data_IF_475392026913
#
_entry.id   IF_475392026913
#
_cell.length_a   1.000
_cell.length_b   1.000
_cell.length_c   1.000
_cell.angle_alpha   90.00
_cell.angle_beta   90.00
_cell.angle_gamma   90.00
#
_symmetry.space_group_name_H-M   'P 1'
#
loop_
_entity.id
_entity.type
_entity.pdbx_description
1 polymer ?
#
# COMPACT_ATOMS: atom_id res chain seq x y z
N UNK A 1 54.61 36.30 -51.99
CA UNK A 1 53.89 35.12 -52.52
C UNK A 1 53.52 34.66 -51.00
N UNK A 2 51.98 34.27 -50.83
CA UNK A 2 51.02 34.06 -51.55
C UNK A 2 49.90 34.38 -50.30
N UNK A 3 48.90 34.59 -50.72
CA UNK A 3 47.44 34.43 -49.98
C UNK A 3 46.29 33.86 -49.46
N UNK A 4 45.67 34.01 -48.15
CA UNK A 4 44.44 33.72 -48.55
C UNK A 4 44.03 33.65 -46.88
N UNK A 5 43.70 34.41 -46.19
CA UNK A 5 41.44 34.84 -46.19
C UNK A 5 40.71 33.92 -45.92
N UNK A 6 39.44 34.59 -44.82
CA UNK A 6 38.08 34.20 -44.47
C UNK A 6 38.31 33.65 -42.73
N UNK A 7 38.18 34.99 -42.30
CA UNK A 7 36.36 35.44 -42.18
C UNK A 7 35.34 34.60 -42.03
N UNK A 8 34.42 35.05 -41.06
CA UNK A 8 34.08 36.02 -40.01
C UNK A 8 32.58 36.33 -39.87
N UNK A 9 31.76 35.79 -38.49
CA UNK A 9 30.71 36.25 -38.34
C UNK A 9 29.02 36.85 -39.14
N UNK A 10 27.97 36.28 -39.04
CA UNK A 10 26.78 37.06 -38.87
C UNK A 10 26.14 36.67 -38.00
N UNK A 11 25.01 37.64 -36.87
CA UNK A 11 24.54 37.72 -36.20
C UNK A 11 23.08 37.77 -36.62
N UNK A 12 22.09 37.78 -35.16
CA UNK A 12 20.84 38.25 -34.81
C UNK A 12 19.95 38.46 -36.05
N UNK A 13 18.70 38.02 -35.34
CA UNK A 13 17.63 39.00 -35.43
C UNK A 13 15.87 37.84 -35.21
N UNK A 14 15.42 38.30 -33.90
CA UNK A 14 13.98 39.14 -33.52
C UNK A 14 12.66 38.48 -33.91
N UNK A 15 12.03 38.31 -32.82
CA UNK A 15 10.49 38.06 -32.91
C UNK A 15 9.30 38.24 -33.47
N UNK A 16 8.00 37.25 -33.07
CA UNK A 16 6.45 37.13 -32.95
C UNK A 16 5.62 36.42 -33.93
N UNK A 17 4.43 36.05 -33.72
CA UNK A 17 4.08 35.07 -34.27
C UNK A 17 2.27 35.94 -34.78
N UNK A 18 1.19 35.27 -35.40
CA UNK A 18 0.27 33.97 -34.59
C UNK A 18 -0.84 33.52 -35.24
N UNK A 19 -1.50 32.50 -34.78
CA UNK A 19 -3.01 32.45 -34.76
C UNK A 19 -3.57 30.95 -35.76
N UNK A 20 -4.41 30.50 -35.09
CA UNK A 20 -5.55 29.47 -36.34
C UNK A 20 -5.93 28.35 -35.77
N UNK A 21 -6.38 27.78 -34.56
CA UNK A 21 -7.94 27.51 -34.00
C UNK A 21 -8.07 25.73 -34.78
N UNK A 22 -8.19 24.41 -34.18
CA UNK A 22 -9.24 24.02 -33.69
C UNK A 22 -9.48 23.05 -32.81
N UNK A 23 -10.09 23.10 -32.52
CA UNK A 23 -11.03 22.15 -31.19
C UNK A 23 -11.98 20.79 -32.19
N UNK A 24 -12.27 19.80 -31.73
CA UNK A 24 -13.45 18.99 -32.12
C UNK A 24 -14.07 18.22 -30.84
N UNK A 25 -15.34 18.38 -31.13
CA UNK A 25 -16.55 18.52 -29.70
C UNK A 25 -16.86 17.01 -29.90
N UNK A 26 -17.50 17.09 -28.36
CA UNK A 26 -18.18 15.54 -28.32
C UNK A 26 -18.96 15.36 -29.22
N UNK A 27 -19.39 14.00 -29.35
CA UNK A 27 -20.74 13.14 -30.38
C UNK A 27 -21.32 12.43 -29.08
N UNK A 28 -22.37 13.09 -28.46
CA UNK A 28 -23.23 12.22 -27.79
C UNK A 28 -24.24 11.56 -28.70
N UNK A 29 -24.07 10.44 -28.78
CA UNK A 29 -25.41 9.81 -29.28
C UNK A 29 -24.90 7.90 -29.45
N UNK A 30 -25.90 7.03 -28.58
CA UNK A 30 -26.46 5.86 -28.31
C UNK A 30 -26.63 5.28 -26.90
N UNK A 31 -27.58 6.64 -26.87
CA UNK A 31 -28.59 5.49 -25.71
C UNK A 31 -29.72 4.95 -26.65
N UNK A 32 -30.29 3.48 -26.02
CA UNK A 32 -30.79 2.60 -26.40
C UNK A 32 -32.32 3.16 -25.73
N UNK A 33 -33.30 4.05 -26.09
CA UNK A 33 -34.44 3.64 -25.31
C UNK A 33 -35.74 2.64 -25.53
N UNK A 34 -36.25 2.17 -24.37
CA UNK A 34 -37.44 1.60 -24.98
C UNK A 34 -37.36 0.19 -23.62
N UNK A 35 -38.21 -0.47 -23.27
CA UNK A 35 -39.73 -0.44 -23.00
C UNK A 35 -40.13 -0.25 -21.40
N UNK A 36 -41.25 -0.19 -20.83
CA UNK A 36 -41.66 -0.76 -20.01
C UNK A 36 -42.68 -1.55 -20.10
N UNK A 37 -42.87 -2.06 -19.02
CA UNK A 37 -43.84 -4.12 -18.77
C UNK A 37 -43.94 -3.91 -17.15
N UNK A 38 -45.15 -3.33 -17.02
CA UNK A 38 -45.94 -3.91 -15.60
C UNK A 38 -46.68 -5.40 -15.72
N UNK A 39 -46.14 -5.55 -14.53
CA UNK A 39 -47.21 -6.91 -14.34
C UNK A 39 -47.27 -7.20 -12.93
N UNK A 40 -48.73 -7.16 -12.21
CA UNK A 40 -48.94 -7.45 -11.04
C UNK A 40 -48.88 -8.76 -10.89
N UNK A 41 -48.51 -9.96 -9.58
CA UNK A 41 -48.67 -11.05 -9.42
C UNK A 41 -48.85 -11.34 -8.10
N UNK A 42 -49.72 -11.09 -7.38
CA UNK A 42 -50.05 -11.92 -6.21
C UNK A 42 -50.10 -12.98 -5.86
N UNK A 43 -49.55 -14.02 -5.29
CA UNK A 43 -49.87 -15.10 -4.59
C UNK A 43 -49.61 -15.22 -3.43
N UNK A 44 -50.05 -14.95 -2.31
CA UNK A 44 -50.24 -14.98 -0.74
C UNK A 44 -51.12 -15.79 -0.11
N UNK A 45 -50.88 -17.29 0.19
CA UNK A 45 -52.15 -18.04 0.57
C UNK A 45 -51.82 -19.61 1.19
N UNK A 46 -52.32 -19.76 2.34
CA UNK A 46 -51.98 -21.59 3.13
C UNK A 46 -51.23 -20.64 4.34
N UNK A 47 -51.55 -20.36 5.57
CA UNK A 47 -52.58 -20.82 6.80
C UNK A 47 -51.98 -21.98 7.04
N UNK A 48 -51.59 -22.48 8.30
CA UNK A 48 -51.52 -23.56 8.95
C UNK A 48 -50.89 -22.87 10.95
N UNK A 49 -52.47 -23.34 11.74
CA UNK A 49 -52.14 -22.33 13.10
C UNK A 49 -52.68 -23.94 13.50
N UNK A 50 -52.01 -22.94 15.31
CA UNK A 50 -52.24 -23.59 16.46
C UNK A 50 -51.47 -24.73 16.92
N UNK A 51 -50.80 -24.89 17.89
CA UNK A 51 -51.41 -24.21 19.04
C UNK A 51 -50.40 -24.28 20.29
N UNK A 52 -50.24 -23.95 21.83
CA UNK A 52 -49.70 -23.45 22.53
C UNK A 52 -49.69 -23.42 24.02
N UNK A 53 -48.96 -23.30 25.52
CA UNK A 53 -48.20 -23.58 25.78
C UNK A 53 -47.85 -23.69 26.93
N UNK A 54 -46.85 -23.65 27.83
CA UNK A 54 -46.59 -24.14 28.98
C UNK A 54 -45.68 -23.62 29.81
N UNK A 55 -45.87 -23.45 31.58
CA UNK A 55 -46.20 -21.94 31.84
C UNK A 55 -45.13 -22.71 33.62
N UNK A 56 -44.11 -21.50 33.48
CA UNK A 56 -43.56 -21.07 34.73
C UNK A 56 -43.54 -22.46 35.97
N UNK A 57 -42.12 -22.07 36.61
CA UNK A 57 -42.37 -21.36 38.03
C UNK A 57 -40.31 -21.60 38.19
N UNK A 58 -39.61 -20.11 38.67
CA UNK A 58 -39.19 -20.16 40.13
C UNK A 58 -38.51 -20.95 40.98
N UNK A 59 -37.24 -20.22 41.23
CA UNK A 59 -37.05 -19.70 42.44
C UNK A 59 -35.10 -19.83 42.79
N UNK A 60 -34.72 -18.69 43.01
CA UNK A 60 -33.53 -18.72 44.12
C UNK A 60 -32.52 -19.68 44.22
N UNK A 61 -31.43 -18.95 45.25
CA UNK A 61 -30.47 -19.17 45.90
C UNK A 61 -28.76 -19.88 45.08
N UNK A 62 -28.04 -19.19 45.77
CA UNK A 62 -26.43 -19.50 46.20
C UNK A 62 -26.39 -20.82 47.34
N UNK A 63 -25.71 -21.69 47.69
CA UNK A 63 -24.16 -20.90 48.15
C UNK A 63 -23.04 -21.44 47.56
N UNK A 64 -21.84 -20.98 47.91
CA UNK A 64 -20.56 -21.17 48.69
C UNK A 64 -20.42 -21.28 49.79
N UNK A 65 -19.80 -21.79 50.80
CA UNK A 65 -18.02 -22.22 50.70
C UNK A 65 -17.71 -23.48 51.16
N UNK A 66 -16.18 -23.56 51.02
CA UNK A 66 -15.27 -24.21 52.15
C UNK A 66 -14.01 -24.57 51.30
N UNK A 67 -13.07 -24.55 51.77
CA UNK A 67 -11.57 -24.81 51.62
C UNK A 67 -10.94 -25.58 52.73
N UNK A 68 -10.04 -26.41 52.55
CA UNK A 68 -8.53 -26.28 52.72
C UNK A 68 -7.69 -26.86 52.28
N UNK A 69 -6.53 -25.65 51.93
CA UNK A 69 -4.83 -25.91 52.31
C UNK A 69 -4.46 -26.99 53.06
N UNK A 70 -2.98 -27.92 53.15
CA UNK A 70 -1.64 -26.39 52.30
C UNK A 70 -0.75 -27.57 52.37
N UNK A 71 0.52 -27.21 51.54
CA UNK A 71 2.04 -27.29 51.70
C UNK A 71 2.95 -28.68 51.88
N UNK A 72 3.90 -28.83 51.32
CA UNK A 72 5.17 -27.44 51.04
C UNK A 72 6.36 -27.43 50.12
N UNK A 73 7.10 -26.45 49.65
CA UNK A 73 7.85 -26.22 49.13
C UNK A 73 9.44 -26.86 49.58
N UNK A 74 10.35 -27.17 48.20
CA UNK A 74 11.49 -26.46 48.56
C UNK A 74 12.41 -26.01 47.72
N UNK A 75 12.71 -24.93 47.80
CA UNK A 75 13.72 -23.82 47.14
C UNK A 75 15.03 -24.43 47.14
N UNK A 76 15.93 -23.29 46.04
CA UNK A 76 17.19 -23.51 45.88
C UNK A 76 17.70 -22.92 44.57
N UNK A 77 18.52 -22.02 45.07
CA UNK A 77 19.19 -20.98 43.58
C UNK A 77 20.37 -20.92 44.64
N UNK A 78 22.00 -20.50 44.27
CA UNK A 78 22.35 -20.16 42.83
C UNK A 78 23.71 -20.61 42.01
N UNK A 79 23.78 -20.28 41.12
CA UNK A 79 24.66 -19.79 40.48
C UNK A 79 25.00 -19.07 39.05
N UNK A 80 25.48 -18.40 38.35
CA UNK A 80 26.18 -18.12 37.04
C UNK A 80 27.29 -18.17 36.87
N UNK A 81 28.22 -18.35 35.64
CA UNK A 81 27.67 -17.56 34.50
C UNK A 81 28.66 -18.55 33.13
N UNK A 82 28.26 -17.98 31.60
CA UNK A 82 28.87 -18.52 30.80
C UNK A 82 28.65 -19.32 30.05
N UNK A 83 28.09 -19.55 28.77
CA UNK A 83 28.32 -18.84 27.72
C UNK A 83 27.95 -18.73 26.40
N UNK A 84 27.83 -17.89 25.64
CA UNK A 84 27.22 -18.00 24.01
C UNK A 84 26.08 -18.87 23.43
N UNK A 85 24.68 -18.50 22.84
CA UNK A 85 24.25 -19.61 22.01
C UNK A 85 23.23 -18.67 20.87
N UNK A 86 23.78 -18.51 19.96
CA UNK A 86 22.88 -17.67 18.53
C UNK A 86 21.68 -18.53 18.32
N UNK A 87 20.47 -18.39 18.81
CA UNK A 87 19.62 -19.43 18.36
C UNK A 87 18.80 -18.21 17.41
N UNK A 88 19.26 -19.07 16.13
CA UNK A 88 18.22 -18.90 14.50
C UNK A 88 17.14 -20.54 14.93
N UNK A 89 16.23 -20.02 15.98
CA UNK A 89 15.06 -20.59 16.03
C UNK A 89 14.53 -20.74 14.97
N UNK A 90 14.48 -22.66 14.30
CA UNK A 90 13.60 -22.91 13.36
C UNK A 90 11.96 -22.18 13.54
N UNK A 91 11.48 -21.51 12.73
CA UNK A 91 9.91 -21.21 13.26
C UNK A 91 9.11 -22.42 13.03
N UNK A 92 8.57 -22.46 13.97
CA UNK A 92 7.61 -23.56 13.96
C UNK A 92 6.49 -23.92 12.89
N UNK A 93 6.25 -25.77 12.16
CA UNK A 93 5.71 -25.89 11.13
C UNK A 93 4.24 -25.26 10.89
N UNK A 94 3.51 -25.20 12.23
CA UNK A 94 2.37 -24.32 12.31
C UNK A 94 2.50 -23.19 11.92
N UNK A 95 3.23 -22.12 12.03
CA UNK A 95 3.91 -20.91 11.83
C UNK A 95 3.77 -20.85 10.22
N UNK A 96 4.81 -21.11 9.72
CA UNK A 96 4.98 -21.47 8.80
C UNK A 96 3.43 -21.80 7.44
N UNK A 97 2.94 -22.75 7.92
CA UNK A 97 1.72 -22.54 7.44
C UNK A 97 0.33 -21.61 7.26
N UNK A 98 0.31 -21.25 8.48
CA UNK A 98 -0.48 -19.71 8.42
C UNK A 98 0.10 -18.69 7.85
N UNK A 99 1.43 -18.46 7.61
CA UNK A 99 1.95 -17.13 6.33
C UNK A 99 1.46 -17.57 5.42
N UNK A 100 1.38 -19.02 4.80
CA UNK A 100 1.51 -19.24 3.58
C UNK A 100 0.02 -18.94 3.21
N UNK A 101 -0.76 -19.60 4.12
CA UNK A 101 -2.73 -18.98 3.63
C UNK A 101 -2.74 -17.57 4.01
N UNK A 102 -2.14 -16.66 4.87
CA UNK A 102 -2.16 -15.30 4.62
C UNK A 102 -1.53 -14.33 3.30
N UNK A 103 -0.31 -15.31 2.49
CA UNK A 103 -0.12 -14.71 1.65
C UNK A 103 -1.15 -14.95 0.57
N UNK A 104 -1.61 -15.95 0.36
CA UNK A 104 -2.87 -16.34 -0.59
C UNK A 104 -3.57 -15.89 -0.58
N UNK A 105 -4.50 -15.22 0.81
CA UNK A 105 -5.63 -14.53 0.87
C UNK A 105 -5.33 -13.37 0.58
N UNK A 106 -4.40 -12.84 0.64
CA UNK A 106 -3.64 -11.03 0.77
C UNK A 106 -3.40 -11.53 -1.03
N UNK A 107 -2.70 -12.58 -1.58
CA UNK A 107 -2.92 -12.05 -3.09
C UNK A 107 -4.34 -12.30 -3.75
N UNK A 108 -5.14 -12.98 -3.25
CA UNK A 108 -6.70 -12.96 -3.86
C UNK A 108 -7.50 -11.89 -3.55
N UNK A 109 -6.81 -11.24 -2.46
CA UNK A 109 -8.10 -10.35 -2.56
C UNK A 109 -7.41 -8.50 -2.84
N UNK A 110 -6.47 -8.69 -2.98
CA UNK A 110 -5.51 -7.78 -3.98
C UNK A 110 -5.59 -7.95 -5.64
N UNK A 111 -5.91 -9.30 -6.23
CA UNK A 111 -5.86 -9.50 -7.80
C UNK A 111 -7.32 -8.99 -7.78
N UNK A 112 -8.85 -9.42 -7.06
CA UNK A 112 -9.72 -9.03 -6.59
C UNK A 112 -9.99 -7.50 -6.74
N UNK A 113 -8.99 -6.47 -5.89
CA UNK A 113 -9.02 -4.81 -6.15
C UNK A 113 -8.88 -4.65 -7.28
N UNK A 114 -8.07 -4.96 -8.06
CA UNK A 114 -7.51 -4.55 -8.96
C UNK A 114 -7.81 -4.73 -10.16
N UNK A 115 -8.66 -5.70 -10.51
CA UNK A 115 -10.02 -5.86 -11.61
C UNK A 115 -10.75 -5.26 -10.72
N UNK A 116 -11.55 -4.98 -10.15
CA UNK A 116 -13.20 -4.31 -9.62
C UNK A 116 -12.98 -3.41 -9.26
N UNK A 117 -12.17 -2.40 -8.58
CA UNK A 117 -11.98 -1.55 -7.50
C UNK A 117 -12.64 -1.01 -6.74
N UNK A 118 -13.31 -2.07 -6.21
CA UNK A 118 -13.80 -1.69 -5.15
C UNK A 118 -13.21 -1.40 -3.39
N UNK A 119 -13.04 -0.50 -3.27
CA UNK A 119 -12.36 0.02 -1.52
C UNK A 119 -12.77 -0.59 -0.16
N UNK A 120 -14.10 -0.79 -0.26
CA UNK A 120 -15.23 -1.29 1.03
C UNK A 120 -14.62 -2.74 0.93
N UNK A 121 -14.84 -3.47 -0.09
CA UNK A 121 -14.36 -4.78 -0.65
C UNK A 121 -13.27 -5.02 0.27
N UNK A 122 -12.05 -4.94 -0.30
CA UNK A 122 -10.83 -4.78 0.44
C UNK A 122 -10.11 -4.38 1.37
N UNK A 123 -10.84 -3.50 1.76
CA UNK A 123 -11.45 -3.13 3.53
C UNK A 123 -11.44 -4.59 4.15
N UNK A 124 -13.09 -5.05 3.91
CA UNK A 124 -13.59 -6.31 4.87
C UNK A 124 -12.65 -7.48 4.16
N UNK A 125 -11.84 -7.66 3.40
CA UNK A 125 -10.91 -8.70 3.17
C UNK A 125 -9.12 -8.55 3.87
N UNK A 126 -9.01 -7.07 3.92
CA UNK A 126 -8.09 -7.06 4.78
C UNK A 126 -8.46 -7.27 6.15
N UNK A 127 -9.33 -6.63 6.99
CA UNK A 127 -9.99 -7.26 7.98
C UNK A 127 -9.70 -8.70 8.85
N UNK A 128 -10.52 -9.48 7.60
CA UNK A 128 -10.90 -10.92 7.91
C UNK A 128 -9.40 -11.48 8.18
N UNK A 129 -8.33 -10.77 7.42
CA UNK A 129 -7.13 -11.89 7.63
C UNK A 129 -6.48 -11.77 9.48
N UNK A 130 -7.17 -11.08 10.10
CA UNK A 130 -7.46 -10.94 11.24
C UNK A 130 -5.79 -11.10 11.99
N UNK A 131 -4.47 -10.18 10.85
CA UNK A 131 -3.80 -10.36 11.12
C UNK A 131 -2.66 -8.89 11.31
N UNK A 132 -2.83 -7.72 12.39
CA UNK A 132 -2.17 -6.55 12.20
C UNK A 132 -0.57 -6.44 12.50
N UNK A 133 -0.24 -7.64 12.53
CA UNK A 133 1.19 -7.74 12.49
C UNK A 133 2.19 -8.20 10.92
N UNK A 134 0.88 -8.64 9.76
CA UNK A 134 1.31 -8.77 9.14
C UNK A 134 0.42 -7.73 7.53
N UNK A 135 0.19 -6.75 8.39
CA UNK A 135 -0.05 -5.49 7.18
C UNK A 135 0.70 -4.81 6.85
N UNK A 136 2.20 -5.26 6.55
CA UNK A 136 3.24 -4.25 6.11
C UNK A 136 3.67 -5.67 4.69
N UNK A 137 3.09 -6.68 4.86
CA UNK A 137 3.31 -7.44 4.34
C UNK A 137 2.31 -7.55 2.87
N UNK A 138 1.29 -6.87 3.17
CA UNK A 138 -0.32 -6.75 2.65
C UNK A 138 0.58 -5.11 1.70
N UNK A 139 0.92 -4.53 2.31
CA UNK A 139 1.36 -3.17 2.15
C UNK A 139 2.80 -3.59 0.37
N UNK A 140 3.45 -4.42 0.82
CA UNK A 140 4.56 -4.65 0.22
C UNK A 140 3.84 -5.42 -1.03
N UNK A 141 3.30 -6.75 -0.89
CA UNK A 141 2.53 -7.32 -2.16
C UNK A 141 1.63 -6.54 -3.30
N UNK A 142 0.69 -5.09 -2.23
CA UNK A 142 -0.15 -4.26 -3.17
C UNK A 142 1.03 -3.95 -4.08
N UNK A 143 2.19 -2.86 -3.63
CA UNK A 143 2.70 -2.19 -5.01
C UNK A 143 3.39 -3.66 -5.99
N UNK A 144 3.56 -4.45 -5.29
CA UNK A 144 4.40 -5.56 -6.38
C UNK A 144 3.60 -5.89 -7.16
N UNK A 145 2.31 -6.67 -6.94
CA UNK A 145 1.05 -6.82 -7.80
C UNK A 145 1.01 -5.53 -9.14
N UNK A 146 0.62 -4.34 -7.95
CA UNK A 146 0.40 -3.42 -9.20
C UNK A 146 1.19 -2.73 -9.92
N UNK A 147 2.26 -2.88 -9.65
CA UNK A 147 3.67 -2.61 -10.78
C UNK A 147 4.45 -3.83 -11.36
N UNK A 148 3.58 -5.39 -11.50
CA UNK A 148 3.31 -6.06 -12.34
C UNK A 148 1.90 -6.24 -13.10
N UNK A 149 1.34 -5.25 -13.05
CA UNK A 149 0.22 -5.17 -14.22
C UNK A 149 0.58 -4.47 -15.46
N UNK A 150 -0.30 -4.70 -16.26
CA UNK A 150 -0.17 -3.84 -17.74
C UNK A 150 -1.38 -3.28 -17.93
N UNK A 151 -1.37 -1.91 -17.87
CA UNK A 151 -0.81 -0.78 -17.73
C UNK A 151 -0.10 -0.91 -16.12
N UNK A 152 0.80 -0.40 -15.32
CA UNK A 152 0.96 -0.41 -14.00
C UNK A 152 -0.53 0.44 -13.10
N UNK A 153 -0.39 -0.36 -12.14
CA UNK A 153 -1.94 0.44 -11.53
C UNK A 153 -1.14 0.95 -10.35
N UNK A 154 -0.55 2.26 -10.79
CA UNK A 154 0.40 3.03 -9.40
C UNK A 154 -0.70 3.83 -8.78
N UNK A 155 -1.67 4.48 -9.58
CA UNK A 155 -2.59 5.10 -8.83
C UNK A 155 -4.05 4.44 -8.13
N UNK A 156 -4.60 3.59 -8.77
CA UNK A 156 -5.29 2.50 -7.62
C UNK A 156 -4.67 2.04 -6.37
N UNK A 157 -2.80 1.65 -6.55
CA UNK A 157 -2.51 0.94 -5.36
C UNK A 157 -2.39 1.99 -4.21
N UNK A 158 -2.25 3.41 -4.77
CA UNK A 158 -2.15 4.43 -3.74
C UNK A 158 -3.36 5.01 -3.27
N UNK A 159 -4.90 4.81 -3.47
CA UNK A 159 -5.81 4.86 -3.54
C UNK A 159 -6.61 3.98 -2.38
N UNK A 160 -5.62 2.24 -3.02
CA UNK A 160 -6.42 1.68 -1.51
C UNK A 160 -5.56 2.17 -0.11
N UNK A 161 -4.02 2.17 -0.13
CA UNK A 161 -3.30 2.56 0.49
C UNK A 161 -3.65 3.57 1.45
N UNK A 162 -4.19 4.72 0.72
CA UNK A 162 -4.48 5.91 1.44
C UNK A 162 -5.61 5.36 1.85
N UNK A 163 -6.81 4.40 1.42
CA UNK A 163 -7.81 4.34 1.52
C UNK A 163 -7.68 3.55 3.08
N UNK A 164 -7.09 2.69 3.18
CA UNK A 164 -7.06 1.46 4.10
C UNK A 164 -6.26 2.70 5.58
N UNK A 165 -5.39 3.74 5.64
CA UNK A 165 -4.92 4.18 6.72
C UNK A 165 -6.33 5.07 7.18
N UNK A 166 -7.27 6.23 6.64
CA UNK A 166 -7.49 6.56 6.52
C UNK A 166 -9.35 5.39 7.49
N UNK A 167 -9.21 4.74 7.63
CA UNK A 167 -10.07 3.69 7.61
C UNK A 167 -9.66 3.05 8.90
N UNK A 168 -8.14 3.35 9.86
CA UNK A 168 -7.29 3.10 10.41
C UNK A 168 -6.98 1.54 10.77
N UNK A 169 -7.13 1.03 9.56
CA UNK A 169 -6.90 -0.45 8.88
C UNK A 169 -5.23 -0.38 9.59
N UNK A 170 -4.49 0.30 8.08
CA UNK A 170 -3.03 0.65 8.16
C UNK A 170 -2.38 1.69 9.29
N UNK A 171 -0.96 2.09 9.25
CA UNK A 171 -0.39 2.62 10.27
C UNK A 171 0.51 3.48 9.08
N UNK A 172 1.09 4.32 9.27
CA UNK A 172 1.88 5.00 8.64
C UNK A 172 3.50 3.92 8.87
N UNK A 173 3.25 3.39 9.58
CA UNK A 173 4.95 2.57 10.39
C UNK A 173 4.12 1.11 9.09
N UNK A 174 3.26 0.83 8.92
CA UNK A 174 2.79 -0.42 7.79
C UNK A 174 3.19 -0.37 6.65
N UNK A 175 3.02 1.14 6.38
CA UNK A 175 3.08 1.54 5.07
C UNK A 175 4.69 1.83 5.11
N UNK A 176 5.31 2.10 5.55
CA UNK A 176 6.57 2.62 5.72
C UNK A 176 7.57 0.71 5.75
N UNK A 177 7.03 0.15 6.56
CA UNK A 177 8.13 -1.33 6.82
C UNK A 177 7.12 -1.54 5.02
N UNK A 178 6.06 -1.57 5.28
CA UNK A 178 5.78 -2.55 3.30
C UNK A 178 6.30 -2.08 1.95
N UNK A 179 6.91 -0.59 2.26
CA UNK A 179 7.51 0.18 1.07
C UNK A 179 9.38 -0.53 1.35
N UNK A 180 9.73 -0.43 2.45
CA UNK A 180 10.96 -0.73 2.61
C UNK A 180 10.88 -2.24 1.97
N UNK A 181 10.22 -3.50 2.57
CA UNK A 181 10.63 -4.36 2.07
C UNK A 181 10.36 -4.34 1.18
N UNK A 182 9.80 -3.69 -0.18
CA UNK A 182 9.49 -3.80 -1.71
C UNK A 182 10.65 -3.12 -1.94
N UNK A 183 11.25 -2.27 -1.49
CA UNK A 183 12.51 -1.40 -1.89
C UNK A 183 13.41 -2.62 -1.98
N UNK A 184 13.73 -3.83 -0.82
CA UNK A 184 14.87 -4.35 -0.63
C UNK A 184 14.80 -5.35 -1.53
N UNK A 185 14.06 -5.80 -2.71
CA UNK A 185 13.60 -6.44 -3.25
C UNK A 185 13.74 -6.09 -5.07
N UNK A 186 14.04 -4.65 -5.16
CA UNK A 186 13.89 -3.94 -6.29
C UNK A 186 14.92 -4.02 -7.23
N UNK A 187 16.14 -4.00 -6.71
CA UNK A 187 16.92 -4.42 -7.30
C UNK A 187 16.68 -6.02 -8.20
N UNK A 188 16.33 -6.78 -7.76
CA UNK A 188 16.18 -7.78 -8.74
C UNK A 188 15.07 -8.30 -9.36
N UNK A 189 13.80 -7.16 -8.78
CA UNK A 189 12.54 -7.27 -9.77
C UNK A 189 12.48 -6.09 -10.76
N UNK A 190 13.70 -5.68 -10.31
CA UNK A 190 14.08 -4.11 -11.72
C UNK A 190 14.79 -5.11 -13.19
N UNK A 191 14.99 -6.18 -13.07
CA UNK A 191 15.72 -6.87 -14.00
C UNK A 191 14.48 -7.27 -15.00
N UNK A 192 13.60 -7.76 -14.81
CA UNK A 192 12.36 -8.15 -15.64
C UNK A 192 11.58 -7.16 -15.52
N UNK A 193 11.52 -6.35 -14.64
CA UNK A 193 10.56 -4.71 -14.63
C UNK A 193 11.14 -3.49 -14.60
N UNK A 194 11.61 -2.71 -15.78
CA UNK A 194 12.57 -2.08 -15.75
C UNK A 194 12.12 -0.19 -15.04
N UNK A 195 10.23 -0.49 -15.58
CA UNK A 195 9.59 0.57 -14.73
C UNK A 195 9.28 0.73 -13.57
N UNK A 196 9.33 -0.48 -12.85
CA UNK A 196 9.10 -0.71 -11.34
C UNK A 196 10.07 0.28 -10.15
N UNK A 197 11.41 0.65 -10.71
CA UNK A 197 11.82 1.95 -9.71
C UNK A 197 11.48 3.31 -10.07
N UNK A 198 10.86 3.45 -11.37
CA UNK A 198 10.31 4.92 -11.63
C UNK A 198 9.33 4.86 -10.84
N UNK A 199 8.15 4.08 -11.02
CA UNK A 199 7.00 3.48 -10.81
C UNK A 199 6.69 3.49 -8.95
N UNK A 200 7.67 2.66 -8.66
CA UNK A 200 7.80 2.79 -6.93
C UNK A 200 7.72 3.80 -6.63
N UNK A 201 8.57 5.14 -7.00
CA UNK A 201 9.22 6.34 -6.73
C UNK A 201 8.20 7.44 -7.07
N UNK A 202 6.87 7.02 -7.94
CA UNK A 202 5.68 7.82 -8.06
C UNK A 202 4.94 7.50 -6.65
N UNK A 203 4.68 6.53 -6.39
CA UNK A 203 4.01 5.72 -4.91
C UNK A 203 4.75 6.31 -4.14
N UNK A 204 5.70 6.23 -3.53
CA UNK A 204 6.64 6.81 -2.37
C UNK A 204 6.19 8.27 -2.58
N UNK A 205 5.99 9.28 -3.84
CA UNK A 205 6.37 10.66 -3.55
C UNK A 205 5.01 11.01 -3.35
N UNK A 206 4.12 10.60 -4.08
CA UNK A 206 2.37 10.79 -3.53
C UNK A 206 2.13 9.87 -2.15
N UNK A 207 2.28 9.11 -1.77
CA UNK A 207 2.31 8.97 -0.54
C UNK A 207 2.84 9.74 0.63
N UNK A 208 3.86 10.05 0.25
CA UNK A 208 4.76 11.53 1.44
C UNK A 208 3.68 12.53 1.33
N UNK A 209 3.20 13.17 -0.24
CA UNK A 209 2.77 14.50 -0.63
C UNK A 209 1.21 14.05 0.76
N UNK A 210 0.40 13.20 0.47
CA UNK A 210 -0.43 12.79 1.30
C UNK A 210 -0.29 12.09 3.21
N UNK A 211 1.02 12.56 3.76
CA UNK A 211 1.12 12.71 4.75
C UNK A 211 1.01 10.81 5.65
N UNK A 212 1.02 10.27 4.58
CA UNK A 212 0.74 8.96 5.19
C UNK A 212 1.96 8.21 5.38
N UNK A 213 2.73 8.12 4.56
CA UNK A 213 4.52 7.90 4.67
C UNK A 213 5.54 9.15 4.87
N UNK A 214 5.76 8.79 6.04
CA UNK A 214 7.45 9.42 6.75
C UNK A 214 8.48 9.62 5.35
N UNK A 215 8.72 11.02 4.76
CA UNK A 215 9.97 10.86 3.92
C UNK A 215 11.44 10.84 4.77
N UNK A 216 11.09 10.35 5.98
CA UNK A 216 12.73 9.43 6.58
C UNK A 216 12.97 8.20 5.87
N UNK A 217 11.67 7.74 5.42
CA UNK A 217 11.44 6.26 4.88
C UNK A 217 12.02 6.02 3.14
N UNK A 218 11.77 6.81 3.05
CA UNK A 218 12.02 7.38 1.56
C UNK A 218 13.66 7.21 1.95
N UNK A 219 14.38 8.06 2.68
CA UNK A 219 16.04 7.75 2.89
C UNK A 219 16.83 6.17 2.84
N UNK A 220 16.00 5.87 3.66
CA UNK A 220 15.72 4.25 4.14
C UNK A 220 15.79 3.22 3.14
N UNK A 221 14.37 3.32 1.78
CA UNK A 221 14.40 2.63 0.70
C UNK A 221 15.72 2.86 0.05
N UNK A 222 16.30 4.37 -0.19
CA UNK A 222 17.62 4.40 -0.87
C UNK A 222 18.49 3.67 -0.44
N UNK A 223 18.63 3.43 0.74
CA UNK A 223 20.01 3.04 1.29
C UNK A 223 19.76 1.07 0.78
N UNK A 224 18.98 0.76 1.02
CA UNK A 224 18.21 -0.67 0.62
C UNK A 224 18.46 -1.21 -0.75
N UNK A 225 18.19 0.13 -1.57
CA UNK A 225 18.58 -0.54 -3.27
C UNK A 225 20.14 -0.24 -3.65
N UNK A 226 20.52 -1.03 -4.07
CA UNK A 226 22.20 -1.10 -4.63
C UNK A 226 22.56 -0.55 -5.79
N UNK A 227 21.28 -0.45 -6.65
CA UNK A 227 21.68 -0.43 -8.22
C UNK A 227 21.64 1.13 -8.26
N UNK A 228 22.62 1.95 -8.59
CA UNK A 228 22.68 3.56 -8.52
C UNK A 228 21.52 4.19 -9.55
N UNK A 229 21.66 3.46 -10.74
CA UNK A 229 20.09 3.80 -11.70
C UNK A 229 18.93 3.69 -10.84
N UNK A 230 18.39 2.76 -10.36
CA UNK A 230 17.79 2.86 -9.63
C UNK A 230 17.30 3.60 -8.59
N UNK A 231 18.35 3.59 -7.62
CA UNK A 231 18.16 4.95 -6.72
C UNK A 231 17.69 6.40 -7.17
N UNK A 232 18.61 6.95 -8.20
CA UNK A 232 18.22 7.85 -8.90
C UNK A 232 16.87 8.00 -9.83
N UNK A 233 16.41 6.90 -10.30
CA UNK A 233 14.83 6.80 -10.72
C UNK A 233 14.31 6.83 -9.98
N UNK A 234 13.68 5.98 -8.51
CA UNK A 234 13.15 5.79 -7.67
C UNK A 234 13.05 7.77 -6.92
N UNK A 235 13.90 8.26 -6.57
CA UNK A 235 14.55 9.23 -6.33
C UNK A 235 13.55 10.59 -6.79
N UNK A 236 14.21 10.69 -8.20
CA UNK A 236 14.09 11.29 -8.84
C UNK A 236 12.35 11.32 -10.03
N UNK A 237 11.86 9.83 -9.36
CA UNK A 237 10.90 10.23 -10.02
C UNK A 237 9.58 10.58 -8.69
N UNK A 238 9.69 10.37 -7.83
CA UNK A 238 9.38 10.92 -6.27
C UNK A 238 9.08 12.10 -5.49
N UNK A 239 10.69 12.94 -6.03
CA UNK A 239 10.59 14.29 -6.14
C UNK A 239 9.73 15.29 -7.13
N UNK A 240 9.60 14.76 -8.51
CA UNK A 240 8.89 15.11 -9.48
C UNK A 240 7.39 14.76 -9.33
N UNK A 241 7.05 13.53 -8.82
CA UNK A 241 5.51 13.52 -8.09
C UNK A 241 5.10 14.64 -7.03
N UNK A 242 6.01 14.87 -6.10
CA UNK A 242 5.42 15.68 -5.12
C UNK A 242 5.38 17.42 -6.26
N UNK A 243 6.82 17.75 -6.79
CA UNK A 243 6.68 18.73 -7.11
C UNK A 243 5.87 19.39 -8.37
N UNK A 244 4.91 18.53 -8.96
CA UNK A 244 3.95 18.63 -9.21
C UNK A 244 2.77 19.60 -8.65
N UNK A 245 3.12 19.69 -7.25
CA UNK A 245 1.67 20.95 -7.25
C UNK A 245 2.36 21.87 -6.03
N UNK A 246 1.44 22.93 -5.92
CA UNK A 246 2.10 23.95 -4.83
C UNK A 246 2.21 23.59 -3.88
N UNK A 247 1.66 22.96 -3.29
CA UNK A 247 1.66 22.24 -1.95
C UNK A 247 2.55 21.96 -1.52
N UNK A 248 3.09 20.39 -2.33
CA UNK A 248 3.98 19.61 -2.69
C UNK A 248 5.82 20.16 -2.83
N UNK A 249 5.68 21.57 -3.49
CA UNK A 249 7.25 22.30 -3.71
C UNK A 249 7.61 22.90 -1.79
N UNK A 250 5.89 23.56 -1.37
CA UNK A 250 6.34 23.76 -0.25
C UNK A 250 6.59 22.44 1.16
N UNK A 251 6.10 21.68 0.79
CA UNK A 251 6.84 20.21 1.35
C UNK A 251 7.86 19.71 1.10
N UNK A 252 8.86 19.95 -0.16
CA UNK A 252 9.94 19.57 -0.48
C UNK A 252 11.34 20.39 0.28
N UNK A 253 10.22 21.67 0.26
CA UNK A 253 11.28 22.94 1.06
C UNK A 253 11.48 22.65 2.78
N UNK A 254 10.78 22.01 3.24
CA UNK A 254 10.07 21.78 4.49
C UNK A 254 11.07 20.70 5.01
N UNK A 255 10.77 19.60 3.93
CA UNK A 255 11.73 18.47 3.83
C UNK A 255 13.27 18.17 3.71
N UNK A 256 13.94 19.86 3.44
CA UNK A 256 15.02 19.84 2.72
C UNK A 256 16.26 19.16 3.45
N UNK A 257 16.38 19.00 4.84
CA UNK A 257 17.59 18.16 5.27
C UNK A 257 17.21 17.01 4.67
N UNK A 258 16.16 15.85 4.62
CA UNK A 258 15.89 14.64 3.93
C UNK A 258 15.90 14.60 2.47
N UNK A 259 15.73 15.68 1.91
CA UNK A 259 15.89 15.75 0.49
C UNK A 259 17.50 16.12 0.23
N UNK A 260 18.51 16.58 1.09
CA UNK A 260 19.34 16.18 0.77
C UNK A 260 20.55 15.21 1.28
N UNK A 261 19.82 14.52 2.29
CA UNK A 261 20.26 13.25 2.76
C UNK A 261 20.11 11.99 1.16
N UNK A 262 18.94 12.18 0.85
CA UNK A 262 18.10 11.55 -0.67
C UNK A 262 19.56 12.11 -1.34
N UNK A 263 20.06 12.89 -2.37
CA UNK A 263 20.61 13.57 -3.49
C UNK A 263 22.00 13.01 -2.50
N UNK A 264 22.73 13.11 -1.62
CA UNK A 264 24.12 12.87 -1.06
C UNK A 264 23.71 11.35 -1.65
N UNK A 265 23.03 10.34 -1.62
CA UNK A 265 23.09 8.72 -2.09
C UNK A 265 23.06 8.68 -3.36
N UNK A 266 23.02 10.06 -4.56
CA UNK A 266 22.87 9.56 -5.63
C UNK A 266 24.17 9.86 -6.37
N UNK A 267 25.06 10.12 -5.52
CA UNK A 267 26.54 10.44 -5.95
C UNK A 267 27.74 9.89 -6.10
#
# INVERSE_FOLDING_TARGET
>A
MTKRDGLGSQSASRAQPPLISKTPSLNSKFLPQGSGGMIAGKTSALLGAGGPPSRVEALTQNPKPVVPAATPIPAEKPLAPATVSNSSKPLAPAAISNLAVLQRKTLSLLEEYFSVRILDEALQCVEELKAPTYHPEVVKEAINLALEKIPPCVEPVIKLVEFLVNKNVLTSVDIGTGCLLYGSMLDDIGIDLPKAPTNFGEILGKLALAKVLDFKVVTQILKKVEDDMFRTAIFGSAKKSIASSPSGQEYLVTQETEVQACESLLS
#
